data_IF_175437792555
#
_entry.id   IF_175437792555
#
_cell.length_a   1.000
_cell.length_b   1.000
_cell.length_c   1.000
_cell.angle_alpha   90.00
_cell.angle_beta   90.00
_cell.angle_gamma   90.00
#
_symmetry.space_group_name_H-M   'P 1'
#
loop_
_entity.id
_entity.type
_entity.pdbx_description
1 polymer ?
#
# COMPACT_ATOMS: atom_id res chain seq x y z
N UNK A 1 25.00 -49.84 -20.60
CA UNK A 1 26.43 -50.80 -20.32
C UNK A 1 26.71 -50.43 -18.76
N UNK A 2 26.59 -51.27 -17.82
CA UNK A 2 27.76 -51.41 -16.64
C UNK A 2 27.61 -49.73 -15.89
N UNK A 3 27.35 -50.00 -14.92
CA UNK A 3 27.15 -50.35 -13.07
C UNK A 3 28.68 -49.69 -12.90
N UNK A 4 28.23 -49.26 -11.78
CA UNK A 4 28.65 -49.41 -10.11
C UNK A 4 27.66 -48.61 -9.04
N UNK A 5 27.58 -48.65 -8.18
CA UNK A 5 27.28 -49.89 -6.95
C UNK A 5 28.65 -49.29 -6.14
N UNK A 6 28.55 -48.99 -5.08
CA UNK A 6 29.42 -49.06 -3.92
C UNK A 6 28.30 -49.18 -2.64
N UNK A 7 28.00 -49.74 -1.67
CA UNK A 7 27.85 -49.79 -0.50
C UNK A 7 28.78 -50.59 0.38
N UNK A 8 28.70 -50.02 1.58
CA UNK A 8 29.52 -50.00 3.08
C UNK A 8 29.31 -49.64 4.25
N UNK A 9 27.77 -49.94 4.80
CA UNK A 9 28.06 -50.68 6.35
C UNK A 9 29.04 -50.62 7.29
N UNK A 10 28.69 -49.71 8.05
CA UNK A 10 28.00 -50.48 9.57
C UNK A 10 29.11 -50.52 10.50
N UNK A 11 28.33 -49.61 11.88
CA UNK A 11 28.96 -50.34 13.35
C UNK A 11 29.60 -48.96 13.99
N UNK A 12 28.58 -48.18 15.25
CA UNK A 12 28.31 -48.47 16.27
C UNK A 12 29.46 -48.55 17.47
N UNK A 13 29.11 -47.36 18.61
CA UNK A 13 29.64 -47.66 19.58
C UNK A 13 28.88 -46.28 20.58
N UNK A 14 28.65 -46.70 22.09
CA UNK A 14 27.90 -45.82 22.50
C UNK A 14 28.59 -44.86 23.98
N UNK A 15 28.33 -45.01 25.02
CA UNK A 15 28.93 -43.26 25.50
C UNK A 15 29.43 -43.36 26.20
N UNK A 16 30.15 -42.09 26.98
CA UNK A 16 30.84 -41.87 28.20
C UNK A 16 30.09 -40.78 28.70
N UNK A 17 29.60 -41.62 30.08
CA UNK A 17 29.22 -40.33 31.08
C UNK A 17 30.33 -40.61 32.18
N UNK A 18 30.86 -39.63 32.49
CA UNK A 18 31.85 -39.44 33.58
C UNK A 18 31.08 -38.93 34.92
N UNK A 19 30.60 -39.32 36.19
CA UNK A 19 30.97 -38.59 37.34
C UNK A 19 31.76 -38.08 37.71
N UNK A 20 31.69 -37.20 38.15
CA UNK A 20 32.87 -36.19 39.43
C UNK A 20 31.94 -35.48 40.42
N UNK A 21 33.20 -36.31 40.95
CA UNK A 21 32.88 -35.90 42.95
C UNK A 21 32.60 -34.92 43.17
N UNK A 22 31.68 -34.41 44.37
CA UNK A 22 31.24 -33.53 45.46
C UNK A 22 32.83 -32.89 45.66
N UNK A 23 33.73 -31.37 45.76
CA UNK A 23 34.24 -31.07 47.23
C UNK A 23 33.76 -29.59 47.03
N UNK A 24 32.77 -29.39 48.41
CA UNK A 24 32.47 -28.05 48.95
C UNK A 24 33.82 -27.24 49.50
N UNK A 25 33.75 -25.79 48.82
CA UNK A 25 34.82 -25.23 49.41
C UNK A 25 34.21 -24.55 50.58
N UNK A 26 34.82 -23.73 51.47
CA UNK A 26 34.78 -23.06 52.51
C UNK A 26 34.32 -21.91 52.90
N UNK A 27 33.31 -21.35 53.12
CA UNK A 27 32.97 -20.21 53.46
C UNK A 27 33.99 -19.27 53.95
N UNK A 28 34.00 -17.72 52.85
CA UNK A 28 34.99 -16.91 53.33
C UNK A 28 34.08 -15.50 53.12
N UNK A 29 33.96 -14.52 53.66
CA UNK A 29 33.38 -13.39 53.38
C UNK A 29 34.50 -12.98 53.59
N UNK A 30 35.06 -11.63 52.99
CA UNK A 30 34.31 -10.25 53.06
C UNK A 30 34.44 -9.81 51.67
N UNK A 31 34.10 -8.80 51.01
CA UNK A 31 34.00 -7.24 51.62
C UNK A 31 33.01 -6.67 50.47
N UNK A 32 31.90 -6.02 51.46
CA UNK A 32 31.44 -4.87 50.59
C UNK A 32 31.36 -3.54 50.40
N UNK A 33 32.07 -3.56 49.25
CA UNK A 33 32.58 -2.24 48.76
C UNK A 33 32.62 -2.50 46.96
N UNK A 34 31.35 -2.88 46.23
CA UNK A 34 31.91 -3.01 44.71
C UNK A 34 30.76 -1.92 44.81
N UNK A 35 30.55 -0.78 43.04
CA UNK A 35 29.41 0.31 42.92
C UNK A 35 29.24 -0.90 41.86
N UNK A 36 27.46 -0.51 42.30
CA UNK A 36 27.03 -1.30 41.25
C UNK A 36 27.25 -1.63 39.27
N UNK A 37 26.83 -2.84 39.16
CA UNK A 37 27.33 -3.19 37.86
C UNK A 37 26.27 -2.28 36.95
N UNK A 38 27.15 -1.32 36.39
CA UNK A 38 27.34 0.20 35.12
C UNK A 38 25.90 -1.27 34.41
N UNK A 39 24.51 -0.84 34.30
CA UNK A 39 23.16 -1.54 33.45
C UNK A 39 24.23 -1.57 31.98
N UNK A 40 24.33 -2.58 31.35
CA UNK A 40 24.71 -2.68 30.02
C UNK A 40 23.22 -2.06 30.07
N UNK A 41 23.18 -1.02 28.66
CA UNK A 41 22.28 -0.59 28.13
C UNK A 41 22.68 -0.97 27.12
N UNK A 42 21.56 -2.08 27.27
CA UNK A 42 20.95 -3.25 25.92
C UNK A 42 20.57 -1.86 25.38
N UNK A 43 21.23 -2.09 23.79
CA UNK A 43 20.41 -1.09 22.72
C UNK A 43 19.71 -2.13 22.04
N UNK A 44 18.62 -0.99 22.67
CA UNK A 44 17.21 -2.03 21.96
C UNK A 44 17.51 -1.91 20.60
N UNK A 45 17.25 -2.81 20.39
CA UNK A 45 17.75 -3.50 18.64
C UNK A 45 15.74 -2.52 17.96
N UNK A 46 16.18 -1.11 17.10
CA UNK A 46 15.73 -0.30 16.18
C UNK A 46 14.75 -0.97 15.85
N UNK A 47 13.39 -0.81 15.79
CA UNK A 47 12.22 -1.13 15.03
C UNK A 47 11.99 -0.54 14.01
N UNK A 48 11.74 -0.83 12.84
CA UNK A 48 11.04 0.47 11.63
C UNK A 48 10.15 -0.21 10.97
N UNK A 49 9.05 0.64 10.40
CA UNK A 49 8.06 0.59 9.71
C UNK A 49 7.76 1.44 8.80
N UNK A 50 7.46 0.76 7.49
CA UNK A 50 7.84 2.24 6.30
C UNK A 50 6.68 1.84 5.56
N UNK A 51 5.91 2.98 4.61
CA UNK A 51 4.66 3.08 4.26
C UNK A 51 5.56 2.87 2.64
N UNK A 52 4.67 2.40 1.47
CA UNK A 52 4.94 2.55 0.34
C UNK A 52 3.37 2.81 -0.34
N UNK A 53 3.68 3.23 -1.40
CA UNK A 53 2.46 4.02 -2.77
C UNK A 53 2.54 2.75 -3.25
N UNK A 54 1.41 1.97 -3.84
CA UNK A 54 1.36 1.34 -4.99
C UNK A 54 0.02 1.72 -5.96
N UNK A 55 0.46 1.59 -7.08
CA UNK A 55 -0.94 1.22 -8.11
C UNK A 55 -0.83 0.11 -8.97
N UNK A 56 0.00 -0.81 -8.07
CA UNK A 56 -0.34 -2.67 -8.37
C UNK A 56 0.43 -2.29 -10.30
N UNK A 57 0.37 -3.54 -10.96
CA UNK A 57 1.40 -3.47 -12.14
C UNK A 57 0.40 -2.80 -12.96
N UNK A 58 -0.37 -2.28 -12.93
CA UNK A 58 -1.78 -1.34 -14.51
C UNK A 58 -0.43 0.22 -14.50
N UNK A 59 -0.46 0.98 -13.99
CA UNK A 59 0.35 2.07 -14.43
C UNK A 59 1.58 1.81 -15.22
N UNK A 60 2.01 0.40 -14.94
CA UNK A 60 3.48 0.46 -15.50
C UNK A 60 3.02 0.02 -16.80
N UNK A 61 2.25 -0.75 -16.96
CA UNK A 61 1.99 -1.64 -18.31
C UNK A 61 1.41 -1.48 -19.23
N UNK A 62 0.27 -0.38 -18.64
CA UNK A 62 -1.12 -0.28 -19.23
C UNK A 62 -2.13 -1.20 -18.82
N UNK A 63 -3.68 -0.66 -19.50
CA UNK A 63 -4.92 -1.96 -19.14
C UNK A 63 -5.61 -1.57 -19.98
N UNK A 64 -6.56 -2.49 -20.17
CA UNK A 64 -7.84 -2.41 -21.37
C UNK A 64 -9.12 -2.23 -20.16
N UNK A 65 -9.71 -1.01 -20.51
CA UNK A 65 -10.88 -0.23 -19.41
C UNK A 65 -11.72 -1.20 -19.63
N UNK A 66 -13.15 -1.20 -18.73
CA UNK A 66 -13.83 -1.82 -18.71
C UNK A 66 -14.58 -1.28 -20.30
N UNK A 67 -14.84 -0.56 -20.48
CA UNK A 67 -15.79 0.10 -21.93
C UNK A 67 -14.49 -0.12 -23.18
N UNK A 68 -13.43 -0.83 -22.80
CA UNK A 68 -12.56 -1.38 -24.16
C UNK A 68 -11.61 -0.70 -24.92
N UNK A 69 -11.18 0.70 -24.11
CA UNK A 69 -9.68 1.28 -24.55
C UNK A 69 -8.50 0.60 -23.90
N UNK A 70 -7.59 0.72 -24.73
CA UNK A 70 -6.51 0.34 -24.09
C UNK A 70 -5.89 1.88 -23.65
N UNK A 71 -5.05 1.59 -22.11
CA UNK A 71 -5.24 2.84 -21.28
C UNK A 71 -3.14 2.50 -21.50
N UNK A 72 -2.87 3.33 -21.22
CA UNK A 72 -0.92 3.72 -21.04
C UNK A 72 -0.84 4.83 -20.20
N UNK A 73 -0.39 4.90 -19.28
CA UNK A 73 -0.05 6.12 -18.25
C UNK A 73 1.48 6.55 -18.18
N UNK A 74 1.73 7.48 -19.19
CA UNK A 74 3.08 8.32 -18.82
C UNK A 74 3.63 8.41 -17.40
N UNK A 75 2.10 9.06 -16.97
CA UNK A 75 2.38 9.53 -15.08
C UNK A 75 1.71 9.45 -14.63
N UNK A 76 1.59 9.45 -13.10
CA UNK A 76 0.57 9.17 -12.36
C UNK A 76 0.83 10.14 -11.17
N UNK A 77 1.05 11.29 -10.72
CA UNK A 77 1.07 11.86 -9.78
C UNK A 77 0.04 11.78 -8.61
N UNK A 78 0.49 11.88 -7.50
CA UNK A 78 -0.38 12.01 -6.04
C UNK A 78 0.42 12.47 -5.19
N UNK A 79 0.06 13.08 -4.50
CA UNK A 79 -0.10 13.58 -3.02
C UNK A 79 -0.30 12.84 -1.78
N UNK A 80 -0.03 11.90 -1.05
CA UNK A 80 -0.20 11.50 0.15
C UNK A 80 0.01 12.61 1.08
N UNK A 81 -1.01 12.31 2.32
CA UNK A 81 -0.72 12.94 3.62
C UNK A 81 -1.51 12.84 4.75
N UNK A 82 -1.31 13.19 6.10
CA UNK A 82 -1.69 12.35 6.89
C UNK A 82 -2.10 10.68 6.92
N UNK A 83 -0.51 10.26 6.39
CA UNK A 83 -0.20 8.55 6.05
C UNK A 83 -0.05 7.95 8.06
N UNK A 84 -1.07 7.20 7.81
CA UNK A 84 -0.62 6.56 9.71
C UNK A 84 -1.00 5.56 9.67
N UNK A 85 -0.64 4.41 10.35
CA UNK A 85 -0.70 3.10 10.70
C UNK A 85 -1.07 2.40 12.17
N UNK A 86 -1.57 1.64 12.38
CA UNK A 86 -2.60 1.64 13.29
C UNK A 86 -2.40 0.23 13.77
N UNK A 87 -2.43 -0.16 15.17
CA UNK A 87 -2.81 -1.34 15.62
C UNK A 87 -4.07 -1.02 16.24
N UNK A 88 -4.95 -1.97 16.05
CA UNK A 88 -6.65 -2.23 16.72
C UNK A 88 -6.74 -3.18 17.51
N UNK A 89 -7.49 -3.26 18.29
CA UNK A 89 -7.97 -4.35 18.96
C UNK A 89 -9.51 -3.74 19.17
N UNK A 90 -10.30 -4.69 18.75
CA UNK A 90 -10.71 -5.78 17.69
C UNK A 90 -9.69 -4.86 16.35
N UNK A 91 -9.64 -5.75 15.42
CA UNK A 91 -9.35 -5.28 14.27
C UNK A 91 -10.24 -4.59 13.36
N UNK A 92 -9.71 -3.38 12.31
CA UNK A 92 -10.46 -2.19 12.24
C UNK A 92 -11.62 -3.03 10.65
N UNK A 93 -12.88 -2.74 11.03
CA UNK A 93 -13.89 -2.76 10.06
C UNK A 93 -14.45 -1.88 9.21
N UNK A 94 -13.80 -1.45 7.74
CA UNK A 94 -14.14 -0.57 7.43
C UNK A 94 -15.68 -0.16 6.54
N UNK A 95 -16.42 -1.31 7.36
CA UNK A 95 -17.91 -1.68 6.65
C UNK A 95 -18.63 -0.82 8.25
N UNK A 96 -18.18 -0.02 9.23
CA UNK A 96 -18.35 0.46 9.98
C UNK A 96 -18.95 1.81 9.66
N UNK A 97 -18.01 2.68 8.44
CA UNK A 97 -18.38 4.20 8.01
C UNK A 97 -18.13 5.05 8.79
N UNK A 98 -17.44 4.70 10.05
CA UNK A 98 -16.81 5.51 10.89
C UNK A 98 -14.92 5.21 10.71
N UNK A 99 -14.30 6.72 11.09
CA UNK A 99 -13.20 6.49 10.42
C UNK A 99 -12.55 6.34 11.91
N UNK A 100 -11.24 5.10 11.88
CA UNK A 100 -10.37 4.48 13.01
C UNK A 100 -10.65 5.23 14.53
N UNK A 101 -11.30 4.74 15.40
CA UNK A 101 -11.61 5.36 16.90
C UNK A 101 -10.58 4.37 18.08
N UNK A 102 -9.99 5.20 18.70
CA UNK A 102 -8.95 4.60 19.79
C UNK A 102 -8.00 3.56 19.72
N UNK A 103 -7.64 3.72 18.61
CA UNK A 103 -6.08 2.82 18.50
C UNK A 103 -5.44 2.10 19.83
N UNK A 104 -4.83 1.34 19.26
CA UNK A 104 -4.02 1.11 20.55
C UNK A 104 -2.62 1.32 20.71
N UNK A 105 -1.97 1.27 19.37
CA UNK A 105 -0.88 2.27 18.77
C UNK A 105 -1.23 2.67 17.81
N UNK A 106 -0.72 3.80 17.18
CA UNK A 106 -0.84 4.64 16.11
C UNK A 106 0.37 5.69 15.82
N UNK A 107 0.79 5.44 14.24
CA UNK A 107 2.11 5.86 13.86
C UNK A 107 2.14 6.56 12.93
N UNK A 108 2.47 8.07 13.26
CA UNK A 108 2.45 9.03 11.86
C UNK A 108 3.49 9.28 11.26
N UNK A 109 3.12 9.05 9.84
CA UNK A 109 4.54 9.66 8.60
C UNK A 109 4.66 10.86 8.41
N UNK A 110 5.45 11.10 7.84
CA UNK A 110 5.68 12.17 6.83
C UNK A 110 4.65 12.38 5.22
N UNK A 111 4.31 13.77 4.95
CA UNK A 111 3.86 13.65 3.71
C UNK A 111 4.61 13.23 2.76
N UNK A 112 3.82 12.64 1.47
CA UNK A 112 4.95 12.43 0.10
C UNK A 112 3.82 12.75 -1.09
N UNK A 113 4.57 13.31 -1.84
CA UNK A 113 4.35 13.90 -3.23
C UNK A 113 5.25 12.60 -4.40
N UNK A 114 4.38 11.67 -4.90
CA UNK A 114 5.04 11.02 -5.62
C UNK A 114 4.47 10.40 -7.11
N UNK A 115 5.38 10.02 -8.36
CA UNK A 115 4.67 9.77 -9.24
C UNK A 115 4.90 7.66 -9.10
N UNK A 116 3.51 7.57 -9.25
CA UNK A 116 3.00 6.01 -8.92
C UNK A 116 3.84 5.08 -10.43
N UNK A 117 4.21 6.09 -11.56
CA UNK A 117 4.43 5.27 -12.80
C UNK A 117 6.38 5.14 -12.47
N UNK A 118 6.92 4.63 -12.21
CA UNK A 118 8.02 3.88 -11.98
C UNK A 118 8.72 3.52 -13.57
N UNK A 119 7.98 2.42 -13.89
CA UNK A 119 8.56 1.77 -15.07
C UNK A 119 8.85 0.65 -14.64
N UNK A 120 8.99 0.09 -13.42
CA UNK A 120 9.55 -0.96 -12.56
C UNK A 120 7.94 -2.20 -12.49
N UNK A 121 7.79 -3.33 -13.54
CA UNK A 121 6.66 -4.30 -13.30
C UNK A 121 6.88 -5.15 -12.30
N UNK A 122 8.33 -5.72 -11.77
CA UNK A 122 8.19 -6.49 -10.77
C UNK A 122 8.28 -5.80 -9.84
N UNK A 123 8.57 -4.60 -9.63
CA UNK A 123 8.16 -3.59 -8.19
C UNK A 123 7.78 -2.45 -8.67
N UNK A 124 6.19 -2.48 -8.40
CA UNK A 124 5.41 -1.28 -8.60
C UNK A 124 5.44 -0.49 -7.80
N UNK A 125 5.90 -0.68 -6.31
CA UNK A 125 5.99 0.35 -5.20
C UNK A 125 6.52 1.07 -5.00
N UNK A 126 6.26 2.50 -4.87
CA UNK A 126 7.13 3.54 -4.17
C UNK A 126 7.08 3.73 -2.84
N UNK A 127 8.34 4.11 -2.30
CA UNK A 127 8.49 4.33 -0.99
C UNK A 127 8.30 6.07 -0.56
N UNK A 128 7.07 5.83 0.16
CA UNK A 128 6.41 7.43 0.84
C UNK A 128 7.42 7.63 2.08
N UNK A 129 7.24 7.03 3.10
CA UNK A 129 7.73 7.28 4.41
C UNK A 129 8.30 6.07 5.51
N UNK A 130 9.13 6.33 6.08
CA UNK A 130 8.91 5.62 7.67
C UNK A 130 8.92 6.05 8.60
N UNK A 131 8.89 5.19 9.53
CA UNK A 131 9.05 5.82 11.52
C UNK A 131 10.28 4.37 12.06
N UNK A 132 10.73 5.32 12.53
CA UNK A 132 11.32 4.22 13.40
C UNK A 132 11.36 4.34 15.01
N UNK A 133 11.72 3.56 16.14
CA UNK A 133 11.84 3.08 16.98
C UNK A 133 10.08 3.05 17.18
N UNK A 134 9.13 2.09 16.68
CA UNK A 134 7.68 2.32 16.38
C UNK A 134 7.30 0.72 17.35
N UNK A 135 6.11 0.63 18.17
CA UNK A 135 5.93 -0.66 18.76
C UNK A 135 6.03 -1.97 18.16
N UNK A 136 6.13 -2.73 18.63
CA UNK A 136 6.57 -4.23 17.88
C UNK A 136 4.77 -4.73 17.87
N UNK A 137 3.95 -5.39 16.96
CA UNK A 137 3.20 -5.66 16.87
C UNK A 137 2.92 -5.99 15.67
N UNK A 138 1.27 -6.11 15.21
CA UNK A 138 1.02 -6.26 13.96
C UNK A 138 -0.04 -4.76 13.59
N UNK A 139 0.65 -4.21 12.73
CA UNK A 139 -0.30 -3.05 12.24
C UNK A 139 -1.03 -3.41 10.83
N UNK A 140 -2.68 -3.81 11.77
CA UNK A 140 -3.56 -4.34 11.01
C UNK A 140 -4.67 -3.04 10.45
N UNK A 141 -4.13 -2.13 10.31
CA UNK A 141 -4.55 -1.11 9.63
C UNK A 141 -4.18 0.53 9.45
N UNK A 142 -4.59 0.97 8.27
CA UNK A 142 -3.50 2.03 7.76
C UNK A 142 -4.81 3.33 7.54
N UNK A 143 -4.69 4.75 7.37
CA UNK A 143 -5.18 5.77 6.92
C UNK A 143 -4.47 6.58 6.11
N UNK A 144 -4.70 6.94 5.14
CA UNK A 144 -3.82 8.25 4.47
C UNK A 144 -5.11 9.59 3.59
N UNK A 145 -4.30 10.32 3.44
CA UNK A 145 -5.43 11.47 2.46
C UNK A 145 -4.76 11.21 1.11
N UNK A 146 -5.71 11.71 -0.01
CA UNK A 146 -5.17 12.53 -1.38
C UNK A 146 -5.22 13.95 -0.83
N UNK A 147 -4.47 14.93 -1.41
CA UNK A 147 -4.85 16.12 -0.96
C UNK A 147 -3.70 16.79 -2.15
N UNK A 148 -3.84 17.90 -2.19
CA UNK A 148 -3.53 18.85 -3.47
C UNK A 148 -1.99 19.49 -2.93
N UNK A 149 -1.18 18.70 -3.70
CA UNK A 149 0.49 19.05 -3.76
C UNK A 149 0.33 20.64 -3.84
N UNK A 150 1.44 21.20 -2.39
CA UNK A 150 1.75 22.48 -2.17
C UNK A 150 3.10 22.42 -3.40
N UNK A 151 3.32 21.91 -4.15
CA UNK A 151 4.63 22.06 -5.18
C UNK A 151 4.78 20.38 -5.82
N UNK A 152 5.86 20.68 -6.97
CA UNK A 152 5.88 19.99 -8.02
C UNK A 152 4.72 19.17 -8.82
N UNK A 153 5.43 18.32 -9.55
CA UNK A 153 4.30 18.01 -10.98
C UNK A 153 3.03 18.14 -11.07
N UNK A 154 2.54 17.99 -10.04
CA UNK A 154 1.18 18.07 -9.31
C UNK A 154 0.29 18.89 -8.52
N UNK A 155 1.46 19.84 -8.43
CA UNK A 155 0.42 21.23 -7.95
C UNK A 155 -0.48 21.81 -7.65
N UNK A 156 -1.38 22.06 -6.70
CA UNK A 156 -2.84 22.28 -6.57
C UNK A 156 -3.97 20.70 -7.12
N UNK A 157 -3.42 20.29 -7.24
CA UNK A 157 -4.20 18.81 -7.17
C UNK A 157 -4.07 17.30 -6.44
N UNK A 158 -4.77 16.68 -5.91
CA UNK A 158 -4.21 15.46 -5.21
C UNK A 158 -3.66 14.32 -6.17
N UNK A 159 -4.43 14.21 -7.00
CA UNK A 159 -4.15 13.06 -8.53
C UNK A 159 -3.96 14.03 -9.82
N UNK A 160 -3.03 13.80 -10.26
CA UNK A 160 -2.97 13.87 -11.68
C UNK A 160 -2.55 12.81 -12.66
N UNK A 161 -3.26 12.14 -13.30
CA UNK A 161 -3.54 11.36 -14.61
C UNK A 161 -2.60 11.56 -16.24
N UNK A 162 -1.69 10.97 -16.37
CA UNK A 162 -1.37 11.44 -17.74
C UNK A 162 -0.87 10.26 -18.78
N UNK A 163 -1.95 10.04 -19.55
CA UNK A 163 -1.58 9.11 -20.34
C UNK A 163 -2.39 8.92 -21.98
N UNK A 164 -2.01 7.73 -22.41
CA UNK A 164 -3.16 7.76 -23.99
C UNK A 164 -3.51 6.53 -23.88
N UNK A 165 -5.25 6.67 -24.83
CA UNK A 165 -5.80 5.69 -24.70
C UNK A 165 -5.82 5.73 -26.32
N UNK A 166 -6.09 4.17 -26.46
CA UNK A 166 -6.12 3.57 -27.45
C UNK A 166 -7.79 2.80 -28.06
N UNK A 167 -8.19 3.06 -28.91
CA UNK A 167 -9.43 2.00 -29.27
C UNK A 167 -9.68 1.97 -30.97
N UNK A 168 -9.73 0.66 -31.33
CA UNK A 168 -10.31 1.22 -33.35
C UNK A 168 -9.51 1.85 -33.91
N UNK A 169 -8.01 2.14 -33.17
CA UNK A 169 -7.20 3.00 -34.53
C UNK A 169 -7.27 4.29 -34.00
N UNK A 170 -8.79 4.42 -32.98
CA UNK A 170 -8.38 6.48 -32.45
C UNK A 170 -7.44 6.09 -30.93
N UNK A 171 -6.64 6.97 -30.90
CA UNK A 171 -5.46 7.72 -30.47
C UNK A 171 -5.76 9.01 -29.56
N UNK A 172 -6.27 9.00 -28.20
CA UNK A 172 -6.57 10.04 -27.75
C UNK A 172 -5.17 10.30 -26.34
N UNK A 173 -4.48 11.47 -26.46
CA UNK A 173 -3.88 11.68 -25.29
C UNK A 173 -4.98 12.46 -24.25
N UNK A 174 -4.52 12.20 -23.26
CA UNK A 174 -4.92 12.56 -21.82
C UNK A 174 -4.42 13.33 -20.45
N UNK A 175 -4.81 14.05 -19.96
CA UNK A 175 -4.20 15.02 -18.84
C UNK A 175 -5.60 14.84 -18.12
N UNK A 176 -5.98 14.39 -17.07
CA UNK A 176 -6.85 14.93 -15.58
C UNK A 176 -5.88 15.16 -14.77
N UNK A 177 -6.58 16.33 -14.17
CA UNK A 177 -5.77 17.05 -12.71
C UNK A 177 -7.19 17.21 -12.25
N UNK A 178 -7.24 16.34 -10.81
CA UNK A 178 -8.07 16.39 -10.02
C UNK A 178 -7.76 16.82 -8.86
N UNK A 179 -8.21 17.75 -7.85
CA UNK A 179 -8.29 18.18 -6.62
C UNK A 179 -8.83 18.22 -5.94
N UNK A 180 -9.70 17.46 -5.61
CA UNK A 180 -10.49 16.53 -4.50
C UNK A 180 -9.82 16.18 -3.40
N UNK A 181 -9.91 16.20 -1.98
CA UNK A 181 -9.74 15.60 -1.17
C UNK A 181 -10.31 14.36 -1.01
N UNK A 182 -9.59 13.23 -0.56
CA UNK A 182 -9.75 11.97 -0.52
C UNK A 182 -9.36 11.45 0.77
N UNK A 183 -9.82 10.84 1.73
CA UNK A 183 -9.91 10.30 3.18
C UNK A 183 -9.87 8.77 3.57
N UNK A 184 -9.18 8.09 3.47
CA UNK A 184 -9.13 7.11 3.35
C UNK A 184 -8.80 6.10 4.34
N UNK A 185 -9.51 5.35 4.72
CA UNK A 185 -9.00 4.41 6.65
C UNK A 185 -9.52 2.99 6.16
N UNK A 186 -8.10 2.25 6.02
CA UNK A 186 -8.02 0.84 5.56
C UNK A 186 -7.93 -0.22 7.14
N UNK A 187 -8.66 -1.35 6.74
CA UNK A 187 -8.15 -2.44 7.32
C UNK A 187 -7.07 -2.98 7.26
N UNK A 188 -6.92 -4.14 7.72
CA UNK A 188 -5.67 -5.44 7.19
C UNK A 188 -5.16 -5.06 5.66
N UNK A 189 -3.51 -5.07 5.62
CA UNK A 189 -3.14 -5.17 4.32
C UNK A 189 -3.44 -6.75 3.93
N UNK A 190 -4.49 -6.97 2.31
CA UNK A 190 -4.51 -7.95 1.95
C UNK A 190 -3.50 -8.10 0.93
N UNK A 191 -3.23 -9.32 0.45
CA UNK A 191 -1.94 -9.61 -0.40
C UNK A 191 -1.73 -11.14 -0.51
N UNK A 192 -0.47 -11.63 -0.81
CA UNK A 192 0.32 -12.65 -1.44
C UNK A 192 0.64 -12.80 -0.31
N UNK A 193 1.62 -11.75 0.57
CA UNK A 193 2.35 -11.88 1.64
C UNK A 193 1.68 -11.24 2.79
N UNK A 194 1.75 -11.55 4.18
CA UNK A 194 1.40 -10.46 5.36
C UNK A 194 2.29 -9.54 5.40
N UNK A 195 1.65 -8.19 5.68
CA UNK A 195 2.76 -7.03 5.95
C UNK A 195 1.99 -6.40 7.56
N UNK A 196 2.78 -5.42 7.20
CA UNK A 196 2.91 -4.58 8.90
C UNK A 196 2.84 -5.64 10.60
N UNK A 197 3.77 -6.60 9.96
CA UNK A 197 4.45 -7.11 11.49
C UNK A 197 5.53 -7.01 11.88
N UNK A 198 5.76 -5.88 12.69
CA UNK A 198 6.87 -5.54 13.77
C UNK A 198 7.62 -6.17 14.24
N UNK A 199 8.62 -7.03 14.14
CA UNK A 199 9.21 -7.88 15.58
C UNK A 199 10.28 -7.25 15.94
N UNK A 200 11.29 -7.13 17.34
CA UNK A 200 12.53 -6.61 17.91
C UNK A 200 13.34 -7.04 16.96
N UNK A 201 14.09 -5.13 16.50
CA UNK A 201 14.92 -4.89 15.73
C UNK A 201 14.63 -5.50 14.31
N UNK A 202 13.69 -6.00 13.76
CA UNK A 202 13.28 -5.74 12.59
C UNK A 202 12.18 -4.31 11.48
N UNK A 203 12.37 -4.64 10.48
CA UNK A 203 11.74 -3.71 9.76
C UNK A 203 10.59 -4.11 8.43
N UNK A 204 9.34 -3.45 9.02
CA UNK A 204 8.15 -4.01 8.42
C UNK A 204 7.38 -2.96 7.21
N UNK A 205 6.89 -3.74 6.57
CA UNK A 205 6.40 -2.28 5.37
C UNK A 205 4.72 -2.79 5.48
N UNK A 206 4.06 -1.54 4.52
CA UNK A 206 2.54 -1.71 4.68
C UNK A 206 2.35 -0.56 3.25
N UNK A 207 1.47 -0.80 2.60
CA UNK A 207 0.91 -0.42 1.14
C UNK A 207 -0.11 0.41 1.41
N UNK A 208 0.15 1.90 1.01
CA UNK A 208 -1.31 2.50 0.70
C UNK A 208 -1.49 2.85 -1.10
N UNK A 209 -2.72 1.56 -1.37
CA UNK A 209 -2.60 1.15 -2.77
C UNK A 209 -3.72 1.87 -3.30
N UNK A 210 -3.64 2.73 -4.54
CA UNK A 210 -4.56 3.12 -5.61
C UNK A 210 -4.95 2.24 -6.90
N UNK A 211 -6.30 1.75 -6.74
CA UNK A 211 -6.80 0.52 -7.31
C UNK A 211 -7.21 1.01 -8.92
N UNK A 212 -6.83 1.34 -10.38
CA UNK A 212 -7.20 2.56 -10.98
C UNK A 212 -8.33 1.46 -12.35
N UNK A 213 -8.65 0.02 -11.84
CA UNK A 213 -10.07 -0.76 -12.31
C UNK A 213 -11.13 0.11 -11.66
N UNK A 214 -10.93 0.53 -10.70
CA UNK A 214 -12.40 0.64 -10.28
C UNK A 214 -12.62 2.44 -11.01
N UNK A 215 -11.71 3.16 -11.24
CA UNK A 215 -12.07 4.27 -12.05
C UNK A 215 -12.22 4.07 -13.57
N UNK A 216 -11.52 3.08 -14.38
CA UNK A 216 -11.44 2.79 -15.36
C UNK A 216 -12.21 1.63 -15.88
N UNK A 217 -12.76 0.35 -14.85
CA UNK A 217 -12.63 -0.53 -15.18
C UNK A 217 -12.22 -1.57 -15.88
N UNK A 218 -12.36 -2.94 -15.83
CA UNK A 218 -11.77 -4.46 -16.59
C UNK A 218 -11.90 -4.61 -17.70
N UNK A 219 -11.52 -4.91 -18.86
CA UNK A 219 -11.65 -5.50 -20.23
C UNK A 219 -11.45 -6.50 -20.14
N UNK A 220 -10.85 -6.95 -19.66
CA UNK A 220 -10.99 -9.03 -19.38
C UNK A 220 -12.36 -9.55 -18.56
N UNK A 221 -13.16 -8.52 -17.78
CA UNK A 221 -13.92 -9.22 -17.13
C UNK A 221 -15.47 -8.64 -18.12
N UNK A 222 -16.51 -9.24 -17.84
CA UNK A 222 -17.55 -8.77 -18.82
C UNK A 222 -18.26 -7.70 -18.68
N UNK A 223 -18.78 -6.77 -19.72
CA UNK A 223 -19.33 -5.77 -19.65
C UNK A 223 -20.79 -5.72 -18.03
N UNK A 224 -21.26 -6.28 -17.92
CA UNK A 224 -22.16 -6.91 -16.70
C UNK A 224 -21.65 -6.90 -15.16
N UNK A 225 -20.07 -7.03 -15.47
CA UNK A 225 -19.62 -7.32 -13.97
C UNK A 225 -19.80 -6.15 -12.90
N UNK A 226 -20.06 -6.36 -11.69
CA UNK A 226 -19.95 -4.89 -10.59
C UNK A 226 -19.72 -4.22 -11.11
N UNK A 227 -17.99 -4.30 -11.35
CA UNK A 227 -16.80 -3.36 -11.24
C UNK A 227 -17.00 -2.58 -12.36
N UNK A 228 -17.48 -3.47 -13.74
CA UNK A 228 -17.46 -2.84 -14.81
C UNK A 228 -18.83 -1.43 -14.91
N UNK A 229 -19.74 -2.02 -14.56
CA UNK A 229 -20.71 -1.55 -14.17
C UNK A 229 -21.19 -0.10 -13.13
N UNK A 230 -20.10 -0.13 -12.31
CA UNK A 230 -19.94 1.24 -11.43
C UNK A 230 -18.68 1.70 -12.03
N UNK A 231 -17.80 1.47 -12.46
CA UNK A 231 -16.33 2.54 -12.68
C UNK A 231 -17.04 3.46 -14.10
N UNK A 232 -16.06 4.63 -13.64
CA UNK A 232 -16.38 5.48 -14.80
C UNK A 232 -15.95 5.12 -16.12
N UNK A 233 -14.91 4.89 -16.45
CA UNK A 233 -14.95 4.24 -17.85
C UNK A 233 -13.62 4.81 -18.37
N UNK A 234 -13.53 5.04 -19.94
CA UNK A 234 -12.73 6.26 -20.64
C UNK A 234 -14.04 6.34 -21.52
N UNK A 235 -14.87 6.18 -22.28
CA UNK A 235 -16.07 6.63 -23.26
C UNK A 235 -16.13 8.13 -22.45
N UNK A 236 -16.40 8.11 -21.45
CA UNK A 236 -16.89 9.69 -20.94
C UNK A 236 -15.84 10.91 -21.25
N UNK A 237 -14.75 10.50 -21.68
CA UNK A 237 -13.67 11.39 -21.62
C UNK A 237 -13.17 10.93 -23.22
N UNK A 238 -13.08 10.38 -23.65
CA UNK A 238 -13.31 10.51 -25.43
C UNK A 238 -14.42 11.32 -25.79
N UNK A 239 -15.41 11.24 -25.61
CA UNK A 239 -16.44 12.11 -25.67
C UNK A 239 -15.92 13.09 -25.96
N UNK A 240 -15.43 14.02 -24.96
CA UNK A 240 -14.99 15.15 -24.03
C UNK A 240 -13.59 15.56 -25.56
N UNK A 241 -12.82 14.59 -26.04
CA UNK A 241 -11.74 14.89 -26.90
C UNK A 241 -11.91 15.66 -28.17
N UNK A 242 -10.89 17.10 -27.76
CA UNK A 242 -11.05 17.36 -28.80
C UNK A 242 -9.42 17.65 -30.01
N UNK A 243 -9.17 17.16 -30.97
CA UNK A 243 -8.29 17.34 -31.93
C UNK A 243 -7.13 16.35 -31.08
N UNK A 244 -8.03 14.66 -30.90
CA UNK A 244 -7.21 13.88 -30.22
C UNK A 244 -6.66 13.94 -28.87
N UNK A 245 -7.20 15.01 -27.95
CA UNK A 245 -6.78 15.08 -26.72
C UNK A 245 -7.90 15.83 -26.08
N UNK A 246 -7.77 15.04 -24.70
CA UNK A 246 -8.84 15.72 -23.02
C UNK A 246 -7.46 16.10 -22.40
N UNK A 247 -7.88 17.26 -22.03
CA UNK A 247 -7.33 18.29 -20.79
C UNK A 247 -8.67 18.65 -19.90
N UNK A 248 -8.61 17.87 -18.67
CA UNK A 248 -9.84 18.64 -17.71
C UNK A 248 -9.19 18.72 -16.52
N UNK A 249 -9.89 19.26 -15.64
CA UNK A 249 -9.32 19.21 -14.29
C UNK A 249 -11.50 19.07 -13.35
N UNK A 250 -11.31 18.34 -12.23
CA UNK A 250 -13.02 18.45 -11.64
C UNK A 250 -14.13 19.24 -12.02
N UNK A 251 -13.68 20.84 -12.19
CA UNK A 251 -14.44 22.14 -12.73
C UNK A 251 -15.18 21.50 -13.97
N UNK A 252 -13.98 21.32 -14.90
CA UNK A 252 -14.32 21.17 -16.35
C UNK A 252 -15.11 20.34 -16.49
N UNK A 253 -14.98 18.80 -15.54
CA UNK A 253 -15.77 17.64 -15.77
C UNK A 253 -17.13 17.54 -15.36
N UNK A 254 -16.92 18.20 -14.21
CA UNK A 254 -18.57 18.99 -13.73
C UNK A 254 -19.45 19.44 -15.15
N UNK A 255 -18.78 20.48 -15.38
CA UNK A 255 -19.46 21.26 -16.16
C UNK A 255 -19.71 20.53 -18.03
N UNK A 256 -18.93 19.49 -18.62
CA UNK A 256 -18.92 18.86 -19.76
C UNK A 256 -19.67 17.63 -19.47
N UNK A 257 -19.32 16.49 -18.49
CA UNK A 257 -20.00 15.49 -18.39
C UNK A 257 -21.53 15.65 -18.11
N UNK A 258 -22.20 14.61 -18.16
CA UNK A 258 -23.44 14.41 -17.93
C UNK A 258 -23.64 14.16 -16.17
N UNK A 259 -24.72 14.47 -15.60
CA UNK A 259 -25.26 14.47 -14.30
C UNK A 259 -24.60 13.28 -14.13
N UNK A 260 -25.03 11.59 -14.42
CA UNK A 260 -24.50 10.72 -14.33
C UNK A 260 -23.03 10.59 -14.62
N UNK A 261 -22.42 10.76 -15.32
CA UNK A 261 -21.00 9.99 -15.90
C UNK A 261 -20.12 11.33 -14.49
N UNK A 262 -20.68 12.59 -14.46
CA UNK A 262 -20.25 13.13 -13.29
C UNK A 262 -20.25 12.47 -11.98
N UNK A 263 -20.98 11.81 -11.49
CA UNK A 263 -21.31 11.15 -10.19
C UNK A 263 -21.02 9.91 -10.08
N UNK A 264 -20.51 9.32 -11.37
CA UNK A 264 -20.19 8.17 -11.38
C UNK A 264 -18.82 8.01 -11.10
N UNK A 265 -17.85 9.14 -11.78
CA UNK A 265 -16.61 9.87 -11.44
C UNK A 265 -16.37 10.03 -10.25
N UNK A 266 -16.78 10.91 -9.37
CA UNK A 266 -16.73 10.88 -8.46
C UNK A 266 -16.51 9.50 -7.19
N UNK A 267 -17.62 8.57 -7.46
CA UNK A 267 -18.15 7.22 -7.09
C UNK A 267 -16.58 6.57 -7.40
N UNK A 268 -16.04 6.78 -8.82
CA UNK A 268 -14.76 5.80 -8.44
C UNK A 268 -13.50 6.57 -7.93
N UNK A 269 -13.24 7.83 -7.38
CA UNK A 269 -12.51 8.57 -6.61
C UNK A 269 -12.73 8.08 -5.37
N UNK A 270 -13.98 8.20 -4.93
CA UNK A 270 -14.23 7.26 -3.05
C UNK A 270 -13.77 5.70 -3.35
N UNK A 271 -13.78 5.31 -3.95
CA UNK A 271 -13.56 3.75 -4.14
C UNK A 271 -11.71 3.38 -5.03
N UNK A 272 -11.34 4.16 -4.94
CA UNK A 272 -9.42 4.49 -5.50
C UNK A 272 -8.81 3.58 -4.55
N UNK A 273 -8.71 4.10 -3.16
CA UNK A 273 -7.95 3.57 -1.72
C UNK A 273 -8.27 2.21 -1.54
N UNK A 274 -7.08 1.78 -1.34
CA UNK A 274 -7.08 0.21 -0.68
C UNK A 274 -5.83 0.14 0.21
N UNK A 275 -6.03 -1.08 0.80
CA UNK A 275 -4.49 -1.53 1.49
C UNK A 275 -4.17 -2.59 0.86
N UNK A 276 -2.81 -2.97 -0.09
CA UNK A 276 -3.02 -3.95 -0.98
C UNK A 276 -4.34 -4.31 -2.12
N UNK A 277 -4.91 -5.00 -1.77
CA UNK A 277 -6.62 -5.83 -1.93
C UNK A 277 -7.18 -5.38 -1.07
N UNK A 278 -7.15 -5.13 0.43
CA UNK A 278 -8.30 -4.86 1.42
C UNK A 278 -8.55 -3.24 1.04
N UNK A 279 -10.06 -3.56 1.24
CA UNK A 279 -10.86 -2.18 0.93
C UNK A 279 -10.45 -1.03 2.34
N UNK A 280 -11.22 0.25 2.05
CA UNK A 280 -11.30 1.17 2.79
C UNK A 280 -12.41 1.88 3.06
N UNK A 281 -12.93 2.75 4.18
CA UNK A 281 -13.70 3.11 4.16
C UNK A 281 -13.28 4.75 3.65
N UNK A 282 -14.05 5.62 2.81
CA UNK A 282 -13.14 6.90 2.27
C UNK A 282 -14.41 8.22 3.50
N UNK A 283 -13.73 8.69 4.40
CA UNK A 283 -14.54 9.63 5.47
C UNK A 283 -15.31 10.90 4.31
N UNK A 284 -15.57 11.36 3.96
CA UNK A 284 -15.63 12.74 3.23
C UNK A 284 -17.21 12.80 2.88
N UNK A 285 -16.75 11.23 1.49
CA UNK A 285 -18.36 10.80 1.14
C UNK A 285 -19.21 9.94 2.33
N UNK A 286 -18.59 9.10 3.39
CA UNK A 286 -19.18 8.37 4.27
C UNK A 286 -18.95 7.01 3.59
N UNK A 287 -18.34 6.82 2.53
CA UNK A 287 -18.77 5.30 1.58
C UNK A 287 -17.94 4.43 1.96
N UNK A 288 -17.69 3.11 1.29
CA UNK A 288 -16.25 2.36 1.07
C UNK A 288 -15.89 1.62 -0.28
N UNK A 289 -14.77 1.86 -0.18
CA UNK A 289 -13.70 1.36 -1.46
C UNK A 289 -14.36 -0.46 -1.51
#
# INVERSE_FOLDING_TARGET
MKKRILQGVLAVAAPVVLWGCDTAPEATAPDTNGDPPAATETDAEETTLEIFGNGEERPQVGFTSGDGWELSFDHIYTNFTDLKAYQTDPPYDYLSLEPIQDPEVEVSFGDASVDLVTGDEDNPTVFLADASDVPEGHYNAISYKLSPASDGPGEGYSLVIIGTAERDGETIDFVLNLEQELDYYCGEFIGDERKGIVAAGETADLEATLHFDHLFGEGSRPADDPLNQSAFGFDPLAALAEDGQVEANMAMLEEMLSEEDYARLESSLIELGHAGEGHCFEAISGQTS
#
